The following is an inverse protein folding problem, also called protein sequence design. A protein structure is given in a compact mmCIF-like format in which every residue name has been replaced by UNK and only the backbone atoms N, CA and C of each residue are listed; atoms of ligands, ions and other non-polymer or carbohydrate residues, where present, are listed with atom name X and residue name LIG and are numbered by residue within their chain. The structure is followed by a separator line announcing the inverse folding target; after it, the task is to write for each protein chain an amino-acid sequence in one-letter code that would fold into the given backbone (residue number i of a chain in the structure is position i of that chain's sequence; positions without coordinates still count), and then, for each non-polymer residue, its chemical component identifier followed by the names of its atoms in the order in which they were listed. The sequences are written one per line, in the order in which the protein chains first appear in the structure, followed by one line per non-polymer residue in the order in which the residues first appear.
data_IF_487090589096
#
_entry.id   IF_487090589096
#
_cell.length_a   1.000
_cell.length_b   1.000
_cell.length_c   1.000
_cell.angle_alpha   90.00
_cell.angle_beta   90.00
_cell.angle_gamma   90.00
#
_symmetry.space_group_name_H-M   'P 1'
#
loop_
_entity.id
_entity.type
_entity.pdbx_description
1 polymer ?
#
# COMPACT_ATOMS: atom_id res chain seq x y z
N UNK A 1 4.44 33.71 -5.13
CA UNK A 1 5.27 32.90 -5.59
C UNK A 1 4.98 31.37 -5.22
N UNK A 2 5.33 30.59 -6.99
CA UNK A 2 5.19 29.22 -7.32
C UNK A 2 6.22 28.53 -6.26
N UNK A 3 5.48 27.18 -5.33
CA UNK A 3 6.66 26.27 -4.79
C UNK A 3 6.58 25.16 -5.31
N UNK A 4 7.90 25.12 -5.58
CA UNK A 4 8.31 24.26 -6.64
C UNK A 4 8.54 22.69 -5.95
N UNK A 5 7.77 21.60 -6.37
CA UNK A 5 7.86 20.30 -5.45
C UNK A 5 8.01 19.27 -6.03
N UNK A 6 9.43 18.65 -5.98
CA UNK A 6 10.28 17.77 -6.53
C UNK A 6 9.57 16.36 -6.30
N UNK A 7 9.10 15.17 -6.52
CA UNK A 7 8.93 14.20 -6.01
C UNK A 7 9.38 13.30 -6.74
N UNK A 8 10.05 11.94 -6.78
CA UNK A 8 10.57 10.74 -7.19
C UNK A 8 9.36 9.57 -7.49
N UNK A 9 9.62 9.28 -8.88
CA UNK A 9 7.66 8.98 -9.45
C UNK A 9 8.92 7.30 -10.24
N UNK A 10 10.59 7.12 -9.89
CA UNK A 10 10.54 6.08 -10.02
C UNK A 10 10.10 4.44 -9.83
N UNK A 11 9.31 4.41 -8.77
CA UNK A 11 8.75 3.47 -8.94
C UNK A 11 7.58 2.85 -9.27
N UNK A 12 6.97 3.56 -9.88
CA UNK A 12 5.91 3.51 -11.35
C UNK A 12 6.28 2.52 -11.99
N UNK A 13 7.67 2.51 -12.47
CA UNK A 13 8.54 2.00 -13.93
C UNK A 13 9.43 1.04 -13.78
N UNK A 14 9.34 0.35 -12.08
CA UNK A 14 9.80 -1.03 -11.85
C UNK A 14 8.97 -2.44 -12.47
N UNK A 15 9.41 -3.62 -12.12
CA UNK A 15 8.83 -4.18 -13.48
C UNK A 15 7.87 -4.79 -12.54
N UNK A 16 8.05 -4.81 -11.10
CA UNK A 16 6.81 -4.87 -9.98
C UNK A 16 7.18 -4.12 -9.01
N UNK A 17 6.13 -2.88 -9.81
CA UNK A 17 6.01 -1.96 -8.71
C UNK A 17 5.25 -1.85 -7.38
N UNK A 18 4.44 -2.49 -7.59
CA UNK A 18 3.63 -3.22 -5.68
C UNK A 18 2.76 -1.86 -4.91
N UNK A 19 2.71 -1.97 -3.92
CA UNK A 19 2.25 -1.08 -2.94
C UNK A 19 2.76 0.47 -2.94
N UNK A 20 4.28 0.66 -3.25
CA UNK A 20 5.03 2.56 -3.25
C UNK A 20 4.75 2.84 -4.63
N UNK A 21 4.26 1.74 -5.54
CA UNK A 21 3.46 2.63 -7.38
C UNK A 21 1.95 3.45 -6.84
N UNK A 22 1.59 2.66 -6.25
CA UNK A 22 0.05 2.66 -5.90
C UNK A 22 -0.03 4.21 -5.02
N UNK A 23 1.14 4.17 -3.94
CA UNK A 23 1.24 5.35 -3.13
C UNK A 23 1.78 6.72 -4.02
N UNK A 24 2.85 6.47 -5.08
CA UNK A 24 3.35 7.55 -5.84
C UNK A 24 2.48 8.07 -6.75
N UNK A 25 1.41 7.37 -7.50
CA UNK A 25 0.37 7.61 -7.95
C UNK A 25 -1.02 8.15 -7.22
N UNK A 26 -1.05 7.67 -6.77
CA UNK A 26 -2.18 8.48 -5.57
C UNK A 26 -1.54 10.17 -4.88
N UNK A 27 0.00 10.33 -4.23
CA UNK A 27 0.52 11.65 -3.50
C UNK A 27 0.23 12.51 -5.00
N UNK A 28 0.59 11.74 -6.22
CA UNK A 28 1.14 12.67 -7.44
C UNK A 28 -0.94 12.89 -7.41
N UNK A 29 -1.47 12.52 -7.73
CA UNK A 29 -2.85 12.70 -7.98
C UNK A 29 -3.61 13.38 -6.90
N UNK A 30 -3.50 13.18 -5.59
CA UNK A 30 -4.06 13.87 -4.87
C UNK A 30 -3.17 15.50 -4.38
N UNK A 31 -2.24 15.22 -4.62
CA UNK A 31 -1.64 16.79 -5.17
C UNK A 31 -2.17 17.58 -6.48
N UNK A 32 -2.68 16.94 -7.81
CA UNK A 32 -2.95 17.56 -8.92
C UNK A 32 -4.42 18.15 -8.28
N UNK A 33 -4.83 17.18 -7.35
CA UNK A 33 -6.33 17.58 -7.28
C UNK A 33 -6.47 18.61 -6.39
N UNK A 34 -5.73 18.81 -5.58
CA UNK A 34 -5.89 20.42 -5.02
C UNK A 34 -5.97 21.60 -5.14
N UNK A 35 -6.10 21.60 -7.13
CA UNK A 35 -5.83 22.24 -7.88
C UNK A 35 -5.41 23.87 -7.50
N UNK A 36 -3.81 23.83 -7.08
CA UNK A 36 -3.70 25.35 -6.09
C UNK A 36 -2.45 26.00 -7.19
N UNK A 37 -3.15 26.39 -7.95
CA UNK A 37 -1.87 27.32 -8.77
C UNK A 37 -0.34 28.16 -7.76
N UNK A 38 -0.47 28.17 -6.83
CA UNK A 38 0.54 28.53 -5.95
C UNK A 38 1.75 27.06 -6.19
N UNK A 39 1.59 25.90 -6.60
CA UNK A 39 2.35 24.72 -6.20
C UNK A 39 2.63 24.08 -7.72
N UNK A 40 3.81 23.90 -8.38
CA UNK A 40 4.45 23.04 -9.34
C UNK A 40 4.71 21.92 -8.92
N UNK A 41 4.34 20.66 -9.16
CA UNK A 41 5.01 19.78 -8.53
C UNK A 41 4.91 19.16 -10.14
N UNK A 42 6.57 18.49 -9.81
CA UNK A 42 7.09 17.66 -10.64
C UNK A 42 7.54 16.37 -10.51
N UNK A 43 7.39 15.25 -11.26
CA UNK A 43 7.90 14.24 -11.50
C UNK A 43 9.34 13.51 -11.30
N UNK A 44 10.39 13.11 -10.49
CA UNK A 44 11.68 12.89 -11.70
C UNK A 44 11.52 11.52 -11.34
N UNK A 45 11.87 10.95 -12.79
CA UNK A 45 12.24 9.96 -13.06
C UNK A 45 13.43 9.82 -13.90
N UNK A 46 14.16 8.19 -14.35
CA UNK A 46 15.00 8.18 -14.81
C UNK A 46 14.77 8.14 -16.31
N UNK A 47 16.37 8.16 -17.21
CA UNK A 47 16.18 8.19 -18.74
C UNK A 47 15.75 7.18 -19.17
N UNK A 48 14.77 7.14 -20.43
CA UNK A 48 13.82 6.43 -21.01
C UNK A 48 12.63 6.11 -20.30
N UNK A 49 12.33 6.71 -19.40
CA UNK A 49 10.82 5.95 -18.61
C UNK A 49 10.04 7.09 -19.27
N UNK A 50 8.22 6.26 -19.60
CA UNK A 50 7.35 7.10 -20.36
C UNK A 50 6.81 8.32 -19.49
N UNK A 51 6.73 8.88 -20.22
CA UNK A 51 6.12 10.37 -19.55
C UNK A 51 4.62 10.56 -18.89
N UNK A 52 4.17 9.57 -19.76
CA UNK A 52 2.25 9.76 -19.76
C UNK A 52 1.81 8.88 -18.56
N UNK A 53 1.19 9.17 -17.87
CA UNK A 53 -0.01 8.32 -17.17
C UNK A 53 0.28 9.04 -15.93
N UNK A 54 0.14 9.72 -15.20
CA UNK A 54 0.47 11.08 -13.93
C UNK A 54 0.03 12.45 -14.49
N UNK A 55 -0.82 12.95 -13.77
CA UNK A 55 -1.43 14.17 -13.16
C UNK A 55 -0.46 15.42 -13.13
N UNK A 56 0.93 14.29 -13.62
CA UNK A 56 2.22 16.01 -13.36
C UNK A 56 3.48 16.23 -14.25
N UNK A 57 4.01 17.20 -14.53
CA UNK A 57 5.00 17.20 -15.67
C UNK A 57 5.92 16.60 -15.02
N UNK A 58 6.43 15.79 -15.94
CA UNK A 58 7.79 14.94 -15.50
C UNK A 58 9.11 14.95 -16.07
N UNK A 59 10.28 15.01 -15.26
CA UNK A 59 11.57 15.40 -15.68
C UNK A 59 12.43 13.96 -15.85
N UNK A 60 13.44 14.24 -16.41
CA UNK A 60 14.11 12.99 -16.41
C UNK A 60 15.34 13.46 -16.00
N UNK A 61 16.72 12.25 -15.41
CA UNK A 61 17.84 12.19 -15.33
C UNK A 61 18.18 11.75 -16.73
N UNK A 62 19.28 12.42 -16.68
CA UNK A 62 20.33 11.80 -17.70
C UNK A 62 20.65 10.10 -17.60
N UNK A 63 20.58 9.66 -16.69
CA UNK A 63 20.86 8.48 -16.68
C UNK A 63 20.07 7.63 -16.08
N UNK A 64 20.40 5.59 -16.45
CA UNK A 64 19.34 4.75 -16.86
C UNK A 64 18.76 4.86 -14.84
N UNK A 65 18.11 3.74 -14.40
CA UNK A 65 17.49 3.29 -13.19
C UNK A 65 18.39 3.16 -11.83
N UNK A 66 19.29 1.86 -12.46
CA UNK A 66 19.79 1.77 -11.61
C UNK A 66 21.25 2.18 -10.94
N UNK A 67 21.97 3.30 -12.05
CA UNK A 67 22.86 4.18 -11.54
C UNK A 67 21.93 5.58 -10.50
N UNK A 68 21.39 6.09 -11.25
CA UNK A 68 20.14 6.60 -10.33
C UNK A 68 19.67 6.54 -9.14
N UNK A 69 19.25 5.43 -8.90
CA UNK A 69 19.28 4.86 -7.53
C UNK A 69 20.28 4.34 -6.61
N UNK A 70 21.45 4.54 -6.86
CA UNK A 70 22.68 4.59 -6.31
C UNK A 70 23.07 5.69 -5.79
N UNK A 71 23.11 7.06 -7.01
CA UNK A 71 23.58 8.22 -6.63
C UNK A 71 22.44 8.91 -5.81
N UNK A 72 21.32 9.08 -5.98
CA UNK A 72 20.32 10.10 -5.35
C UNK A 72 20.46 10.06 -4.03
N UNK A 73 21.14 9.31 -2.80
CA UNK A 73 20.87 9.71 -1.91
C UNK A 73 22.40 11.02 -1.38
N UNK A 74 22.93 11.07 -2.30
CA UNK A 74 24.34 11.77 -2.26
C UNK A 74 24.10 13.15 -3.15
N UNK A 75 23.47 12.48 -4.55
CA UNK A 75 23.70 13.49 -6.03
C UNK A 75 21.96 13.17 -6.54
N UNK A 76 21.02 14.46 -6.13
CA UNK A 76 19.68 14.81 -6.65
C UNK A 76 20.22 14.98 -8.54
N UNK A 77 20.36 13.83 -8.84
CA UNK A 77 20.75 14.35 -10.36
C UNK A 77 19.14 14.17 -10.61
N UNK A 78 18.75 14.71 -11.87
CA UNK A 78 17.69 15.15 -12.16
C UNK A 78 16.20 15.75 -11.95
N UNK A 79 16.92 16.13 -10.47
CA UNK A 79 16.52 17.47 -9.38
C UNK A 79 16.01 18.77 -10.35
N UNK A 80 15.16 19.50 -10.71
CA UNK A 80 15.12 20.90 -10.70
C UNK A 80 16.18 21.61 -9.66
N UNK A 81 16.90 22.47 -10.14
CA UNK A 81 18.10 23.51 -9.22
C UNK A 81 16.87 24.43 -8.19
N UNK A 82 15.93 24.61 -8.50
CA UNK A 82 14.87 25.91 -8.01
C UNK A 82 14.04 24.56 -7.19
N UNK A 83 14.33 23.43 -7.21
CA UNK A 83 12.81 23.16 -5.93
C UNK A 83 13.24 23.45 -4.71
N UNK A 84 12.13 23.68 -4.05
CA UNK A 84 11.76 24.17 -2.56
C UNK A 84 11.65 22.99 -1.69
N UNK A 85 11.10 22.12 -2.43
CA UNK A 85 10.97 20.77 -1.27
C UNK A 85 11.23 19.45 -2.60
N UNK A 86 12.06 18.58 -1.97
CA UNK A 86 12.46 17.43 -2.09
C UNK A 86 11.61 15.99 -1.97
N UNK A 87 11.02 15.27 -2.45
CA UNK A 87 10.70 13.98 -1.69
C UNK A 87 10.99 13.06 -2.48
N UNK A 88 11.55 12.15 -1.74
CA UNK A 88 11.80 11.22 -2.44
C UNK A 88 10.83 9.77 -1.38
N UNK A 89 9.69 9.74 -2.75
CA UNK A 89 8.87 8.73 -2.48
C UNK A 89 9.13 7.03 -1.60
N UNK A 90 10.44 6.75 -1.75
CA UNK A 90 10.84 5.70 -1.04
C UNK A 90 12.23 5.94 -0.79
N UNK A 91 12.67 4.74 0.07
CA UNK A 91 14.43 4.75 0.38
C UNK A 91 15.01 4.71 -0.75
N UNK A 92 14.81 4.55 -1.88
CA UNK A 92 15.66 4.97 -2.96
C UNK A 92 15.47 6.00 -3.98
N UNK A 93 15.05 6.99 -3.25
CA UNK A 93 14.62 8.49 -3.89
C UNK A 93 15.95 9.30 -3.45
N UNK A 94 15.81 10.89 -3.62
CA UNK A 94 16.71 11.62 -3.72
C UNK A 94 16.38 11.79 -2.21
N UNK A 95 16.92 12.09 -1.31
CA UNK A 95 16.29 12.49 0.09
C UNK A 95 17.63 13.01 0.50
N UNK A 96 19.06 13.56 0.12
CA UNK A 96 20.13 13.91 0.74
C UNK A 96 20.97 14.57 -0.66
N UNK A 97 21.74 15.45 -0.63
CA UNK A 97 22.24 16.44 -1.69
C UNK A 97 21.33 17.74 -1.66
N UNK A 98 22.07 18.49 -2.29
CA UNK A 98 21.16 19.54 -3.64
C UNK A 98 21.41 21.01 -2.23
N UNK A 99 20.51 22.08 -2.67
CA UNK A 99 20.64 22.96 -2.58
C UNK A 99 20.44 22.97 -0.50
N UNK A 100 21.04 24.19 0.10
CA UNK A 100 20.94 23.70 1.40
C UNK A 100 19.58 24.43 1.97
N UNK A 101 18.34 25.25 1.22
CA UNK A 101 17.14 25.85 1.30
C UNK A 101 16.29 25.21 1.12
N UNK A 102 16.04 24.03 0.06
CA UNK A 102 14.70 22.94 -0.30
C UNK A 102 14.85 22.16 0.97
N UNK A 103 13.58 21.95 1.19
CA UNK A 103 13.02 20.82 2.39
C UNK A 103 13.39 19.34 1.57
N UNK A 104 14.17 18.62 1.99
CA UNK A 104 14.21 17.05 1.98
C UNK A 104 13.40 16.81 2.70
N UNK A 105 12.86 15.56 2.18
CA UNK A 105 11.66 14.19 2.94
C UNK A 105 12.10 13.21 1.92
N UNK A 106 11.42 12.01 2.62
CA UNK A 106 11.32 10.58 2.76
C UNK A 106 10.61 9.65 3.07
N UNK A 107 9.79 9.13 2.24
CA UNK A 107 8.60 8.33 2.80
C UNK A 107 9.40 7.08 3.06
N UNK A 108 9.29 6.19 4.32
CA UNK A 108 9.34 4.72 4.40
C UNK A 108 8.05 4.01 4.93
N UNK A 109 8.44 3.16 4.14
CA UNK A 109 6.72 2.93 3.94
C UNK A 109 6.91 1.41 5.08
N UNK A 110 7.56 0.37 5.68
CA UNK A 110 8.03 -0.12 6.19
C UNK A 110 9.02 -0.40 7.54
N UNK A 111 9.06 -1.12 7.88
CA UNK A 111 10.73 -2.36 8.08
C UNK A 111 11.00 -3.37 8.18
N UNK A 112 9.99 -4.16 7.38
CA UNK A 112 10.27 -5.71 6.89
C UNK A 112 11.52 -6.16 6.76
N UNK A 113 12.05 -5.69 6.41
CA UNK A 113 13.53 -5.97 6.00
C UNK A 113 13.89 -6.03 7.46
N UNK A 114 13.39 -6.16 8.39
CA UNK A 114 14.09 -6.67 9.73
C UNK A 114 13.10 -7.16 10.05
N UNK A 115 11.36 -7.04 10.12
CA UNK A 115 10.56 -7.57 10.95
C UNK A 115 10.39 -9.09 10.46
N UNK A 116 10.35 -9.44 8.73
CA UNK A 116 10.63 -10.12 8.27
C UNK A 116 11.49 -10.97 7.70
N UNK A 117 12.74 -11.04 8.02
CA UNK A 117 14.30 -11.03 7.24
C UNK A 117 14.27 -11.95 6.63
N UNK A 118 13.78 -13.44 7.12
CA UNK A 118 13.89 -14.65 6.67
C UNK A 118 13.42 -14.47 4.66
N UNK A 119 12.39 -13.56 5.07
CA UNK A 119 11.23 -13.21 3.63
C UNK A 119 12.38 -12.11 2.53
N UNK A 120 13.73 -11.77 3.18
CA UNK A 120 14.32 -10.31 2.66
C UNK A 120 15.79 -11.31 1.86
N UNK A 121 15.67 -11.04 0.59
CA UNK A 121 17.41 -10.95 0.31
C UNK A 121 18.48 -10.19 1.41
N UNK A 122 19.54 -10.74 1.09
CA UNK A 122 21.04 -10.40 2.00
C UNK A 122 21.43 -8.77 1.27
N UNK A 123 21.02 -9.14 -0.14
CA UNK A 123 21.48 -7.48 -0.95
C UNK A 123 20.32 -6.54 -0.53
N UNK A 124 19.01 -6.93 -0.48
CA UNK A 124 17.89 -6.14 0.26
C UNK A 124 18.15 -5.18 1.60
N UNK A 125 18.04 -6.43 2.62
CA UNK A 125 18.34 -6.13 3.80
C UNK A 125 19.82 -4.81 4.08
N UNK A 126 20.82 -5.59 3.30
CA UNK A 126 21.99 -4.40 2.95
C UNK A 126 21.62 -3.46 2.68
N UNK A 127 21.34 -3.19 1.54
CA UNK A 127 20.37 -1.63 0.89
C UNK A 127 19.61 -0.65 1.71
N UNK A 128 18.79 -1.32 2.99
CA UNK A 128 17.35 -0.86 3.20
C UNK A 128 18.20 -0.30 4.51
N UNK A 129 19.41 -1.04 5.00
CA UNK A 129 20.02 -0.94 6.61
C UNK A 129 21.52 0.30 6.46
N UNK A 130 21.89 0.26 5.24
CA UNK A 130 22.85 1.63 4.49
C UNK A 130 21.75 2.93 4.17
N UNK A 131 20.55 2.71 3.73
CA UNK A 131 19.83 3.92 3.82
C UNK A 131 19.35 4.03 4.92
N UNK A 132 18.96 3.61 5.67
CA UNK A 132 18.56 3.83 7.14
C UNK A 132 19.44 4.98 8.19
N UNK A 133 20.84 4.09 7.96
CA UNK A 133 21.82 4.85 8.78
C UNK A 133 21.88 6.00 7.97
N UNK A 134 22.25 6.27 6.52
CA UNK A 134 22.19 7.45 5.89
C UNK A 134 21.06 8.43 6.38
N UNK A 135 19.77 8.20 6.64
CA UNK A 135 18.74 8.77 6.82
C UNK A 135 18.59 9.24 8.37
N UNK A 136 19.55 8.21 9.21
CA UNK A 136 19.59 8.58 10.64
C UNK A 136 20.70 9.48 11.03
N UNK A 137 21.20 10.04 10.18
CA UNK A 137 23.29 10.80 9.85
C UNK A 137 22.69 12.27 9.35
N UNK A 138 21.29 12.11 9.03
CA UNK A 138 20.56 13.42 8.35
C UNK A 138 19.76 14.55 9.22
N UNK A 139 19.91 14.94 10.27
CA UNK A 139 19.23 15.97 11.23
C UNK A 139 18.02 16.51 10.87
N UNK A 140 18.13 17.58 9.25
CA UNK A 140 16.98 17.86 8.65
C UNK A 140 16.47 17.43 7.84
N UNK A 141 16.21 16.21 7.67
CA UNK A 141 15.24 14.92 6.61
C UNK A 141 14.48 15.08 7.48
N UNK A 142 13.25 14.93 6.50
CA UNK A 142 12.21 14.85 6.99
C UNK A 142 11.48 13.38 6.68
N UNK A 143 11.21 12.61 7.48
CA UNK A 143 10.80 11.34 7.17
C UNK A 143 9.27 11.20 7.43
N UNK A 144 8.67 10.97 6.43
CA UNK A 144 7.32 10.34 5.95
C UNK A 144 6.91 8.48 6.43
N UNK A 145 5.86 8.75 7.34
CA UNK A 145 5.96 7.24 7.40
C UNK A 145 4.24 6.79 7.22
N UNK A 146 3.80 5.44 6.90
CA UNK A 146 2.78 5.11 6.45
C UNK A 146 2.11 4.97 7.50
N UNK A 147 2.34 4.08 8.86
CA UNK A 147 1.40 3.59 9.73
C UNK A 147 2.22 4.12 10.84
N UNK A 148 1.37 5.27 12.13
CA UNK A 148 1.79 5.52 13.52
C UNK A 148 2.15 5.08 13.79
N UNK A 149 2.52 3.73 14.24
CA UNK A 149 3.08 2.68 14.67
C UNK A 149 5.35 2.52 14.31
N UNK A 150 5.18 2.98 13.38
CA UNK A 150 6.29 2.90 13.03
C UNK A 150 7.49 4.42 13.58
N UNK A 151 6.25 5.58 14.31
CA UNK A 151 7.05 6.72 14.49
C UNK A 151 8.19 6.06 15.79
N UNK A 152 7.63 5.31 16.63
CA UNK A 152 8.12 4.76 17.93
C UNK A 152 9.28 4.11 17.19
N UNK A 153 9.20 2.92 16.88
CA UNK A 153 9.63 2.22 16.15
C UNK A 153 11.26 2.85 15.11
N UNK A 154 11.23 4.00 14.90
CA UNK A 154 12.65 4.91 14.02
C UNK A 154 13.29 5.63 15.12
N UNK A 155 12.26 6.33 16.43
CA UNK A 155 13.19 6.45 17.19
C UNK A 155 14.51 5.12 17.89
N UNK A 156 13.95 4.49 18.25
CA UNK A 156 14.89 3.37 18.47
C UNK A 156 16.05 2.96 17.47
N UNK A 157 16.05 3.68 16.45
CA UNK A 157 17.37 3.28 15.38
C UNK A 157 17.91 4.88 14.92
N UNK A 158 17.35 5.85 16.09
CA UNK A 158 18.49 7.15 16.07
C UNK A 158 17.89 8.02 15.27
N UNK A 159 16.45 7.52 14.56
CA UNK A 159 15.78 9.03 13.79
C UNK A 159 14.57 9.88 14.83
N UNK A 160 15.39 11.06 15.79
CA UNK A 160 14.49 11.42 16.66
C UNK A 160 13.07 11.87 16.03
N UNK A 161 11.97 11.95 17.01
CA UNK A 161 10.50 11.48 16.45
C UNK A 161 9.98 12.90 16.00
N UNK A 162 10.47 14.13 16.23
CA UNK A 162 10.37 15.46 15.68
C UNK A 162 10.19 15.62 14.51
N UNK A 163 11.29 14.94 13.71
CA UNK A 163 11.33 14.79 12.35
C UNK A 163 10.23 13.98 11.44
N UNK A 164 9.43 12.99 12.13
CA UNK A 164 8.78 12.12 11.58
C UNK A 164 7.58 12.42 11.74
N UNK A 165 7.01 12.55 10.21
CA UNK A 165 5.61 12.54 10.37
C UNK A 165 4.65 11.37 9.64
N UNK A 166 3.70 10.88 10.53
CA UNK A 166 2.87 9.69 9.85
C UNK A 166 1.74 10.30 8.85
N UNK A 167 1.71 9.22 7.78
CA UNK A 167 0.56 9.96 6.68
C UNK A 167 0.37 8.83 6.40
N UNK A 168 -1.43 8.64 6.70
CA UNK A 168 -2.00 7.52 6.14
C UNK A 168 -2.29 7.86 4.93
N UNK A 169 -2.07 6.18 4.15
CA UNK A 169 -2.34 6.54 2.81
C UNK A 169 -3.94 6.39 2.51
N UNK A 170 -4.41 7.01 1.52
CA UNK A 170 -5.33 6.98 0.75
C UNK A 170 -5.94 6.12 0.08
N UNK A 171 -7.09 5.67 -0.14
CA UNK A 171 -7.81 4.54 -0.62
C UNK A 171 -8.52 5.26 -2.53
N UNK A 172 -7.94 4.77 -3.16
CA UNK A 172 -8.45 4.87 -4.55
C UNK A 172 -9.89 5.31 -4.70
N UNK A 173 -10.78 6.32 -5.10
CA UNK A 173 -12.18 6.34 -5.81
C UNK A 173 -12.05 5.03 -6.74
N UNK A 174 -13.35 3.89 -6.24
CA UNK A 174 -12.83 2.74 -7.44
C UNK A 174 -13.53 3.49 -8.47
N UNK A 175 -13.74 4.18 -9.24
CA UNK A 175 -14.14 4.31 -10.09
C UNK A 175 -15.41 3.72 -10.85
N UNK A 176 -14.99 2.95 -12.07
CA UNK A 176 -15.99 2.39 -12.38
C UNK A 176 -16.01 0.65 -11.65
N UNK A 177 -17.33 0.37 -11.51
CA UNK A 177 -17.62 -0.75 -10.22
C UNK A 177 -18.37 -2.14 -11.58
N UNK A 178 -17.70 -3.45 -11.78
CA UNK A 178 -18.22 -4.03 -12.83
C UNK A 178 -19.51 -4.45 -12.15
N UNK A 179 -20.31 -4.74 -12.87
CA UNK A 179 -22.04 -5.53 -12.89
C UNK A 179 -21.51 -6.36 -11.63
N UNK A 180 -22.66 -6.95 -11.23
CA UNK A 180 -22.75 -8.75 -10.51
C UNK A 180 -22.92 -9.53 -10.96
N UNK A 181 -23.36 -9.45 -12.70
CA UNK A 181 -23.35 -10.07 -14.04
C UNK A 181 -21.98 -10.59 -14.03
N UNK A 182 -21.26 -9.31 -14.34
CA UNK A 182 -19.92 -9.76 -15.08
C UNK A 182 -19.16 -10.15 -14.33
N UNK A 183 -19.05 -9.62 -12.73
CA UNK A 183 -18.01 -10.36 -11.62
C UNK A 183 -18.77 -11.88 -11.48
N UNK A 184 -20.11 -12.43 -11.71
CA UNK A 184 -20.61 -13.78 -11.90
C UNK A 184 -20.00 -14.51 -13.02
N UNK A 185 -19.72 -13.94 -14.30
CA UNK A 185 -19.52 -14.77 -15.40
C UNK A 185 -17.96 -14.59 -15.34
N UNK A 186 -16.80 -13.84 -14.88
CA UNK A 186 -15.95 -14.21 -14.17
C UNK A 186 -15.70 -15.65 -13.14
N UNK A 187 -16.58 -15.42 -12.10
CA UNK A 187 -15.90 -16.44 -10.95
C UNK A 187 -16.48 -17.65 -11.82
N UNK A 188 -17.59 -17.87 -12.14
CA UNK A 188 -18.03 -18.70 -13.36
C UNK A 188 -17.29 -19.26 -13.98
N UNK A 189 -16.90 -18.42 -14.84
CA UNK A 189 -15.36 -19.38 -15.80
C UNK A 189 -14.12 -20.21 -15.00
N UNK A 190 -14.05 -19.47 -13.50
CA UNK A 190 -13.47 -20.17 -12.82
C UNK A 190 -13.81 -21.35 -11.95
N UNK A 191 -14.91 -21.67 -12.25
CA UNK A 191 -15.52 -23.00 -11.51
C UNK A 191 -16.11 -22.01 -9.97
N UNK A 192 -16.16 -21.18 -9.86
CA UNK A 192 -16.55 -20.41 -8.67
C UNK A 192 -18.65 -20.23 -8.89
N UNK A 193 -19.34 -20.64 -7.91
CA UNK A 193 -20.55 -20.30 -7.90
C UNK A 193 -21.15 -20.60 -6.49
N UNK A 194 -21.73 -18.86 -6.05
CA UNK A 194 -22.69 -18.74 -5.11
C UNK A 194 -21.59 -18.10 -4.11
N UNK A 195 -21.46 -18.19 -3.16
CA UNK A 195 -20.90 -16.89 -2.24
C UNK A 195 -19.13 -17.20 -2.24
N UNK A 196 -18.74 -15.95 -1.60
CA UNK A 196 -17.10 -16.69 -1.89
C UNK A 196 -16.33 -15.82 -0.81
N UNK A 197 -15.46 -16.18 -0.06
CA UNK A 197 -14.29 -15.33 0.88
C UNK A 197 -13.13 -14.97 -0.10
N UNK A 198 -13.13 -13.59 -0.41
CA UNK A 198 -12.09 -12.97 -0.98
C UNK A 198 -10.77 -12.89 -0.30
N UNK A 199 -9.52 -12.99 -0.92
CA UNK A 199 -8.25 -12.46 -0.74
C UNK A 199 -7.20 -12.03 -1.86
N UNK A 200 -7.03 -10.73 -1.60
CA UNK A 200 -6.34 -9.61 -2.18
C UNK A 200 -4.71 -9.54 -2.37
N UNK A 201 -4.00 -9.63 -2.80
CA UNK A 201 -2.66 -9.58 -2.56
C UNK A 201 -1.71 -10.29 -3.36
N UNK A 202 -0.42 -10.28 -3.45
CA UNK A 202 1.01 -11.44 -4.07
C UNK A 202 1.06 -12.66 -2.98
N UNK A 203 0.80 -13.34 -3.98
CA UNK A 203 1.40 -15.31 -2.87
C UNK A 203 2.93 -14.95 -2.40
N UNK A 204 3.18 -14.55 -1.32
CA UNK A 204 4.64 -14.35 -0.79
C UNK A 204 4.26 -14.91 0.15
N UNK A 205 5.52 -15.58 1.54
CA UNK A 205 5.24 -15.95 2.23
C UNK A 205 4.74 -15.18 3.15
N UNK A 206 4.95 -13.90 3.71
CA UNK A 206 4.71 -13.06 4.37
C UNK A 206 2.87 -12.92 4.51
N UNK A 207 2.60 -13.07 3.24
CA UNK A 207 1.10 -12.55 3.10
C UNK A 207 0.05 -13.99 4.05
N UNK A 208 1.14 -14.97 4.58
CA UNK A 208 0.21 -16.06 5.01
C UNK A 208 -0.54 -16.48 4.85
N UNK A 209 -0.94 -17.49 3.18
CA UNK A 209 -1.49 -17.53 2.50
C UNK A 209 -1.76 -18.92 2.93
N UNK A 210 -0.66 -19.80 3.69
CA UNK A 210 -0.85 -21.28 4.30
C UNK A 210 -1.79 -21.42 5.26
N UNK A 211 -1.69 -20.42 6.31
CA UNK A 211 -2.48 -20.32 7.51
C UNK A 211 -3.96 -19.94 6.87
N UNK A 212 -4.06 -19.07 6.46
CA UNK A 212 -5.94 -18.25 5.39
C UNK A 212 -6.49 -19.90 4.70
N UNK A 213 -5.71 -20.21 4.02
CA UNK A 213 -6.04 -21.69 3.32
C UNK A 213 -6.16 -23.02 4.48
N UNK A 214 -5.80 -22.92 5.73
CA UNK A 214 -6.04 -23.79 6.63
C UNK A 214 -7.32 -23.53 7.80
N UNK A 215 -7.55 -21.78 7.66
CA UNK A 215 -8.31 -21.55 8.61
C UNK A 215 -9.88 -21.51 7.86
N UNK A 216 -9.80 -20.80 6.40
CA UNK A 216 -10.86 -21.10 5.58
C UNK A 216 -11.73 -22.17 5.36
N UNK A 217 -10.85 -23.42 4.94
CA UNK A 217 -11.15 -24.86 5.34
C UNK A 217 -11.68 -25.36 6.48
N UNK A 218 -11.36 -24.68 7.71
CA UNK A 218 -11.94 -25.29 9.05
C UNK A 218 -13.19 -24.27 9.54
N UNK A 219 -13.36 -23.22 8.62
CA UNK A 219 -14.28 -21.94 8.49
C UNK A 219 -15.16 -22.57 7.98
N UNK A 220 -15.48 -22.83 6.59
CA UNK A 220 -16.63 -23.28 5.56
C UNK A 220 -16.96 -24.24 6.07
N UNK A 221 -16.19 -25.31 7.09
CA UNK A 221 -17.15 -26.35 7.16
C UNK A 221 -18.02 -26.45 8.63
N UNK A 222 -17.79 -25.23 9.15
CA UNK A 222 -18.66 -24.61 10.20
C UNK A 222 -19.74 -23.54 9.71
N UNK A 223 -19.62 -22.57 8.59
CA UNK A 223 -20.64 -22.11 7.68
C UNK A 223 -20.21 -22.19 6.25
N UNK A 224 -21.07 -22.42 5.63
CA UNK A 224 -20.82 -23.10 4.20
C UNK A 224 -21.08 -21.60 3.62
N UNK A 225 -21.60 -20.66 4.04
CA UNK A 225 -21.40 -18.97 3.24
C UNK A 225 -20.25 -18.45 3.24
N UNK A 226 -19.25 -18.87 3.66
CA UNK A 226 -18.06 -18.67 3.14
C UNK A 226 -17.58 -18.49 1.81
N UNK A 227 -18.31 -19.98 1.50
CA UNK A 227 -18.17 -20.34 -0.02
C UNK A 227 -16.51 -20.88 -0.21
N UNK A 228 -16.14 -20.40 -1.72
CA UNK A 228 -14.86 -20.76 -2.11
C UNK A 228 -14.01 -19.32 -1.60
N UNK A 229 -12.52 -19.96 -1.48
CA UNK A 229 -11.83 -19.06 -1.17
C UNK A 229 -11.28 -18.47 -2.61
N UNK A 230 -11.33 -17.34 -2.90
CA UNK A 230 -11.16 -16.89 -4.47
C UNK A 230 -10.03 -15.73 -4.24
N UNK A 231 -8.57 -16.20 -4.65
CA UNK A 231 -7.74 -15.03 -4.55
C UNK A 231 -6.99 -14.67 -5.74
N UNK A 232 -6.52 -13.22 -5.73
CA UNK A 232 -6.92 -12.18 -6.72
C UNK A 232 -5.50 -11.53 -6.51
N UNK A 233 -4.70 -11.35 -7.50
CA UNK A 233 -3.48 -10.62 -7.53
C UNK A 233 -2.28 -11.64 -8.50
N UNK A 234 -0.80 -10.88 -8.56
CA UNK A 234 0.23 -11.72 -9.29
C UNK A 234 0.76 -12.55 -8.21
N UNK A 235 0.99 -14.01 -9.07
CA UNK A 235 1.95 -15.18 -8.73
C UNK A 235 3.28 -14.04 -8.23
N UNK A 236 3.29 -14.57 -6.87
CA UNK A 236 4.43 -13.78 -6.11
C UNK A 236 5.84 -14.71 -6.05
N UNK A 237 6.33 -14.69 -5.16
CA UNK A 237 8.18 -15.57 -4.61
C UNK A 237 7.83 -16.66 -3.76
N UNK A 238 8.41 -17.34 -3.31
CA UNK A 238 8.60 -18.88 -2.25
C UNK A 238 7.69 -19.68 -2.71
N UNK A 239 7.30 -20.34 -3.74
CA UNK A 239 6.34 -21.24 -4.37
C UNK A 239 4.92 -21.47 -3.12
N UNK A 240 4.71 -20.51 -3.02
CA UNK A 240 2.96 -20.28 -2.06
C UNK A 240 2.39 -21.20 -2.84
N UNK A 241 1.74 -22.21 -1.86
CA UNK A 241 0.67 -23.22 -1.92
C UNK A 241 -1.01 -22.64 -1.88
N UNK A 242 -1.37 -22.94 -3.14
CA UNK A 242 -3.00 -22.22 -3.03
C UNK A 242 -3.84 -23.41 -2.77
N UNK A 243 -3.60 -24.30 -2.32
CA UNK A 243 -4.79 -25.34 -2.44
C UNK A 243 -5.83 -25.25 -3.13
N UNK A 244 -6.80 -25.93 -2.52
CA UNK A 244 -8.16 -25.94 -2.94
C UNK A 244 -8.84 -24.38 -3.66
N UNK A 245 -8.17 -23.08 -3.50
CA UNK A 245 -8.26 -21.85 -3.55
C UNK A 245 -8.35 -21.66 -5.15
N UNK A 246 -9.30 -20.98 -5.67
CA UNK A 246 -9.63 -20.52 -7.00
C UNK A 246 -8.87 -19.34 -7.33
N UNK A 247 -7.68 -19.59 -7.90
CA UNK A 247 -6.96 -18.34 -8.42
C UNK A 247 -7.36 -17.84 -9.71
N UNK A 248 -7.74 -16.45 -9.49
CA UNK A 248 -8.00 -15.44 -10.84
C UNK A 248 -6.82 -15.27 -11.70
N UNK A 249 -5.52 -14.76 -10.68
CA UNK A 249 -4.58 -14.12 -11.12
C UNK A 249 -5.20 -12.36 -11.12
N UNK A 250 -4.32 -11.42 -12.16
CA UNK A 250 -4.14 -9.89 -12.11
C UNK A 250 -5.87 -9.90 -12.59
N UNK A 251 -6.79 -8.90 -12.23
CA UNK A 251 -8.54 -8.80 -13.12
C UNK A 251 -8.34 -7.51 -13.06
N UNK A 252 -9.03 -6.57 -13.85
CA UNK A 252 -8.98 -5.35 -14.31
C UNK A 252 -10.29 -4.53 -13.00
N UNK A 253 -9.53 -3.51 -12.45
CA UNK A 253 -9.79 -2.64 -11.48
C UNK A 253 -11.21 -2.78 -11.60
N UNK A 254 -12.17 -2.25 -12.56
CA UNK A 254 -13.92 -2.32 -12.02
C UNK A 254 -14.39 -3.91 -11.50
N UNK A 255 -13.33 -4.69 -12.03
CA UNK A 255 -13.54 -6.42 -11.81
C UNK A 255 -13.27 -6.88 -10.13
N UNK A 256 -12.02 -6.03 -9.90
CA UNK A 256 -12.03 -6.11 -8.55
C UNK A 256 -12.95 -5.31 -7.40
N UNK A 257 -13.13 -4.06 -7.76
CA UNK A 257 -13.85 -3.20 -7.23
C UNK A 257 -15.51 -4.15 -6.63
N UNK A 258 -15.68 -5.04 -8.38
CA UNK A 258 -17.06 -5.88 -8.29
C UNK A 258 -16.55 -6.92 -6.97
N UNK A 259 -15.22 -7.67 -7.17
CA UNK A 259 -14.99 -8.55 -5.94
C UNK A 259 -15.24 -8.31 -4.68
N UNK A 260 -14.13 -6.82 -4.53
CA UNK A 260 -14.98 -6.39 -2.87
C UNK A 260 -16.23 -6.71 -2.60
N UNK A 261 -16.80 -5.81 -3.32
CA UNK A 261 -18.47 -5.39 -3.32
C UNK A 261 -19.54 -6.95 -2.68
N UNK A 262 -19.08 -7.76 -3.85
CA UNK A 262 -19.81 -9.28 -3.73
C UNK A 262 -19.44 -10.10 -3.05
N UNK A 263 -18.21 -10.01 -2.31
CA UNK A 263 -17.46 -10.79 -1.59
C UNK A 263 -18.32 -11.15 -0.11
N UNK A 264 -18.46 -12.36 0.59
CA UNK A 264 -19.07 -12.72 1.73
C UNK A 264 -18.46 -11.91 2.60
N UNK A 265 -16.59 -12.13 2.50
CA UNK A 265 -15.99 -11.82 3.64
C UNK A 265 -14.07 -11.73 2.70
N UNK A 266 -14.16 -10.23 3.26
CA UNK A 266 -12.54 -10.19 2.41
C UNK A 266 -11.56 -10.75 3.91
N UNK A 267 -10.72 -11.38 3.50
CA UNK A 267 -9.54 -11.79 4.39
C UNK A 267 -8.23 -11.38 3.88
N UNK A 268 -7.24 -10.82 4.94
CA UNK A 268 -6.57 -9.98 4.65
C UNK A 268 -5.58 -10.31 6.13
N UNK A 269 -5.13 -11.21 6.14
CA UNK A 269 -3.74 -12.14 7.42
C UNK A 269 -2.51 -12.40 7.16
N UNK A 270 -2.11 -10.77 6.69
CA UNK A 270 -0.52 -10.96 7.11
C UNK A 270 0.14 -10.79 8.08
N UNK A 271 1.80 -11.99 8.36
CA UNK A 271 2.28 -12.31 9.45
C UNK A 271 2.83 -10.65 9.48
N UNK A 272 3.21 -9.30 8.61
CA UNK A 272 3.66 -8.05 8.98
C UNK A 272 3.70 -7.26 7.34
N UNK A 273 2.96 -6.22 8.15
CA UNK A 273 2.65 -5.46 7.11
C UNK A 273 3.15 -3.95 6.92
N UNK A 274 3.52 -3.17 6.14
CA UNK A 274 3.69 -1.63 6.08
C UNK A 274 2.86 -0.50 6.20
N UNK A 275 1.77 -1.19 5.36
CA UNK A 275 0.22 -0.48 5.40
C UNK A 275 -1.31 -0.95 5.24
N UNK A 276 -0.85 -1.91 4.52
CA UNK A 276 -2.18 -2.63 4.29
C UNK A 276 -3.63 -2.01 3.01
N UNK A 277 -3.02 -1.99 1.85
CA UNK A 277 -4.53 -1.16 1.23
C UNK A 277 -5.89 -1.84 0.93
N UNK A 278 -5.46 -3.64 0.70
CA UNK A 278 -6.73 -4.14 0.64
C UNK A 278 -7.82 -4.04 1.48
N UNK A 279 -7.51 -4.34 2.73
CA UNK A 279 -8.72 -4.07 4.09
C UNK A 279 -9.73 -2.80 3.61
N UNK A 280 -8.27 -1.52 3.61
CA UNK A 280 -9.57 -0.42 3.14
C UNK A 280 -9.91 -0.07 2.15
N UNK A 281 -9.96 -0.74 1.07
CA UNK A 281 -9.96 -1.20 -0.36
C UNK A 281 -11.33 -1.85 0.21
N UNK A 282 -11.24 -2.93 0.68
CA UNK A 282 -12.74 -3.06 1.03
C UNK A 282 -13.63 -2.75 1.68
N UNK A 283 -13.05 -2.16 2.79
CA UNK A 283 -14.10 -0.80 3.49
C UNK A 283 -14.84 -0.36 2.60
N UNK A 284 -14.31 0.45 1.89
CA UNK A 284 -14.76 1.52 1.42
C UNK A 284 -15.72 0.56 0.06
N UNK A 285 -15.22 -0.54 -0.39
CA UNK A 285 -16.36 -1.26 -1.16
C UNK A 285 -17.81 -1.98 -0.23
N UNK A 286 -17.38 -1.20 1.01
CA UNK A 286 -18.33 -1.77 2.40
C UNK A 286 -18.53 -3.60 2.79
N UNK A 287 -17.49 -4.16 2.56
CA UNK A 287 -17.50 -5.07 2.26
C UNK A 287 -16.76 -5.92 3.96
N UNK A 288 -17.61 -7.14 4.59
CA UNK A 288 -16.63 -7.56 5.89
C UNK A 288 -15.66 -7.78 5.95
N UNK A 289 -14.35 -7.41 6.73
CA UNK A 289 -13.98 -7.69 6.26
C UNK A 289 -12.84 -8.32 7.74
N UNK A 290 -11.68 -9.39 7.77
CA UNK A 290 -11.35 -9.94 8.52
C UNK A 290 -9.50 -9.62 8.13
N UNK A 291 -8.83 -8.87 9.19
CA UNK A 291 -7.57 -8.53 8.83
C UNK A 291 -6.59 -8.81 10.28
N UNK A 292 -5.19 -9.09 9.61
CA UNK A 292 -4.59 -9.22 11.49
C UNK A 292 -4.31 -8.30 12.34
N UNK A 293 -4.08 -8.32 12.84
CA UNK A 293 -3.48 -7.19 14.30
C UNK A 293 -2.32 -6.49 13.97
N UNK A 294 -1.62 -7.44 12.75
CA UNK A 294 -0.12 -6.39 12.20
C UNK A 294 -0.36 -5.74 11.14
N UNK A 295 -1.74 -5.22 10.72
CA UNK A 295 -2.30 -4.72 9.80
C UNK A 295 -2.55 -3.25 9.84
N UNK A 296 -1.43 -2.16 9.75
CA UNK A 296 -1.22 -0.70 10.14
C UNK A 296 -2.75 -0.05 9.74
N UNK A 297 -2.93 -0.64 8.84
CA UNK A 297 -4.43 0.60 8.10
C UNK A 297 -5.79 0.43 8.84
N UNK A 298 -5.85 -0.49 9.21
CA UNK A 298 -7.09 -0.81 10.09
C UNK A 298 -6.94 -1.34 11.86
N UNK A 299 -5.78 -0.46 12.31
CA UNK A 299 -5.11 -0.83 13.67
C UNK A 299 -6.52 -0.49 14.88
N UNK A 300 -6.76 0.53 14.37
CA UNK A 300 -8.00 1.31 15.24
C UNK A 300 -9.80 1.52 14.54
N UNK A 301 -9.36 0.24 13.59
CA UNK A 301 -11.33 0.60 12.89
C UNK A 301 -11.57 -0.94 13.50
N UNK A 302 -13.35 -0.28 14.13
CA UNK A 302 -14.10 -1.21 15.07
C UNK A 302 -14.84 -1.85 13.80
N UNK A 303 -14.81 -1.67 12.57
CA UNK A 303 -15.93 -2.33 11.47
C UNK A 303 -14.80 -3.33 11.29
N UNK A 304 -13.83 -4.10 11.41
CA UNK A 304 -12.60 -5.09 11.58
C UNK A 304 -12.49 -6.09 12.24
N UNK A 305 -12.51 -7.24 11.79
CA UNK A 305 -12.70 -8.55 12.60
C UNK A 305 -11.05 -8.61 12.99
N UNK A 306 -10.28 -8.83 13.78
CA UNK A 306 -8.62 -8.48 14.39
C UNK A 306 -8.27 -9.80 14.59
N UNK A 307 -7.61 -10.34 13.70
CA UNK A 307 -7.00 -11.54 14.01
C UNK A 307 -5.70 -11.44 14.23
N UNK A 308 -4.82 -12.91 15.13
CA UNK A 308 -3.61 -12.98 14.90
C UNK A 308 -3.51 -14.05 13.96
N UNK A 309 -2.64 -13.53 13.36
CA UNK A 309 -1.85 -14.18 11.95
C UNK A 309 -1.38 -15.60 12.40
N UNK A 310 -0.12 -16.04 13.66
CA UNK A 310 0.18 -16.87 13.72
C UNK A 310 -0.99 -17.89 14.00
N UNK A 311 -1.94 -17.95 14.47
CA UNK A 311 -3.45 -18.96 15.43
C UNK A 311 -4.33 -18.99 14.37
N UNK A 312 -4.25 -20.10 13.23
CA UNK A 312 -5.35 -20.75 12.80
C UNK A 312 -6.90 -20.64 13.51
N UNK A 313 -6.77 -21.27 14.68
CA UNK A 313 -8.52 -20.89 15.28
C UNK A 313 -8.76 -19.65 15.27
N UNK A 314 -7.67 -18.65 15.90
CA UNK A 314 -8.21 -17.28 15.48
C UNK A 314 -8.70 -16.72 14.77
N UNK A 315 -8.07 -16.93 13.29
CA UNK A 315 -8.20 -16.55 11.89
C UNK A 315 -9.99 -17.46 11.51
N UNK A 316 -9.83 -19.03 12.08
CA UNK A 316 -10.62 -19.47 11.60
C UNK A 316 -12.12 -19.04 12.10
N UNK A 317 -12.14 -18.47 13.73
CA UNK A 317 -13.08 -17.94 14.32
C UNK A 317 -13.69 -16.57 13.75
N UNK A 318 -12.55 -15.83 13.30
CA UNK A 318 -12.54 -14.66 12.73
C UNK A 318 -13.57 -14.57 11.66
N UNK A 319 -13.27 -15.45 11.06
CA UNK A 319 -14.18 -15.58 9.43
C UNK A 319 -15.31 -15.98 9.65
N UNK A 320 -15.68 -17.09 10.83
CA UNK A 320 -17.01 -17.20 11.29
C UNK A 320 -17.73 -16.25 11.89
N UNK A 321 -17.02 -15.50 12.61
CA UNK A 321 -17.87 -13.91 13.39
C UNK A 321 -18.06 -13.10 12.12
N UNK A 322 -16.77 -12.80 11.34
CA UNK A 322 -17.40 -11.45 10.26
C UNK A 322 -18.56 -11.96 9.39
N UNK A 323 -19.02 -13.32 9.25
CA UNK A 323 -20.16 -13.60 8.59
C UNK A 323 -21.42 -13.38 9.91
N UNK A 324 -21.31 -13.02 10.87
CA UNK A 324 -22.33 -12.73 11.72
C UNK A 324 -22.63 -11.11 11.98
N UNK A 325 -22.13 -9.77 10.96
CA UNK A 325 -21.65 -8.56 10.60
C UNK A 325 -23.06 -8.72 9.86
N UNK A 326 -23.57 -7.70 9.72
CA UNK A 326 -24.41 -7.31 9.31
C UNK A 326 -23.82 -6.85 7.82
N UNK A 327 -25.08 -6.97 6.59
CA UNK A 327 -24.74 -6.71 5.57
C UNK A 327 -25.76 -5.90 4.91
N UNK A 328 -26.57 -5.03 5.16
CA UNK A 328 -27.55 -4.40 4.99
C UNK A 328 -27.04 -2.79 4.93
N UNK A 329 -27.48 -2.08 4.11
CA UNK A 329 -27.00 -1.03 3.52
C UNK A 329 -26.27 0.13 4.68
N UNK A 330 -27.42 -0.36 5.77
CA UNK A 330 -26.42 0.31 6.94
C UNK A 330 -25.47 -0.17 7.33
N UNK A 331 -25.17 -1.00 7.41
CA UNK A 331 -24.00 -1.87 7.88
C UNK A 331 -23.01 -1.86 7.08
N UNK A 332 -23.33 -1.14 5.58
CA UNK A 332 -21.81 -1.26 4.42
C UNK A 332 -22.06 -0.08 4.19
N UNK A 333 -22.99 1.14 5.13
CA UNK A 333 -22.44 2.63 5.13
C UNK A 333 -21.73 2.81 6.00
N UNK A 334 -21.90 2.28 7.11
CA UNK A 334 -20.89 2.26 8.12
C UNK A 334 -19.22 1.88 8.00
N UNK A 335 -18.92 0.59 7.29
CA UNK A 335 -17.91 0.11 6.84
C UNK A 335 -16.86 1.18 5.93
N UNK A 336 -18.20 1.76 5.03
CA UNK A 336 -17.65 3.12 3.97
C UNK A 336 -17.09 4.33 4.30
N UNK A 337 -18.06 5.00 5.76
CA UNK A 337 -17.75 6.12 6.53
C UNK A 337 -16.50 5.83 7.87
N UNK A 338 -16.03 4.30 8.14
CA UNK A 338 -14.86 4.34 8.85
C UNK A 338 -13.76 4.60 8.06
N UNK A 339 -13.53 4.55 6.88
CA UNK A 339 -12.48 4.79 6.21
C UNK A 339 -12.52 5.96 4.69
N UNK A 340 -13.62 7.14 4.95
CA UNK A 340 -13.84 8.50 3.97
C UNK A 340 -12.73 8.98 4.06
N UNK A 341 -12.25 9.57 5.44
CA UNK A 341 -11.26 10.69 5.45
C UNK A 341 -9.93 10.21 4.66
N UNK A 342 -9.27 8.67 4.49
CA UNK A 342 -8.68 8.06 3.55
C UNK A 342 -8.42 8.39 2.19
N UNK A 343 -8.31 9.79 2.13
CA UNK A 343 -8.40 10.21 0.23
C UNK A 343 -6.65 10.19 -0.33
N UNK A 344 -6.57 10.46 -1.21
CA UNK A 344 -5.23 11.24 -1.53
C UNK A 344 -4.95 12.18 -1.70
N UNK A 345 -6.32 13.12 -1.54
CA UNK A 345 -6.59 14.66 -1.27
C UNK A 345 -6.03 14.77 0.23
N UNK A 346 -6.54 14.11 1.14
CA UNK A 346 -5.86 14.37 2.38
C UNK A 346 -4.56 13.73 2.60
N UNK A 347 -4.11 13.16 1.99
CA UNK A 347 -2.87 12.78 1.78
C UNK A 347 -1.97 13.90 1.20
N UNK A 348 -1.98 14.36 0.29
CA UNK A 348 -1.75 15.72 -0.20
C UNK A 348 -1.41 16.55 0.97
N UNK A 349 -2.88 16.37 1.75
CA UNK A 349 -2.48 18.26 2.41
C UNK A 349 -1.27 18.07 3.53
N UNK A 350 -1.81 16.24 4.06
CA UNK A 350 -0.91 16.18 5.14
C UNK A 350 1.08 16.19 4.79
N UNK A 351 0.95 15.63 3.52
CA UNK A 351 2.53 16.43 2.93
C UNK A 351 3.09 17.29 3.14
N UNK A 352 2.39 18.20 2.57
CA UNK A 352 2.29 19.59 2.17
C UNK A 352 2.66 20.19 3.79
N UNK A 353 1.47 19.83 4.72
CA UNK A 353 1.91 20.14 6.37
C UNK A 353 3.50 19.56 6.63
N UNK A 354 3.80 18.30 6.35
CA UNK A 354 5.24 18.11 6.54
C UNK A 354 5.92 18.37 6.04
N UNK A 355 5.81 19.39 4.85
CA UNK A 355 6.94 20.26 4.32
C UNK A 355 7.21 21.22 4.75
N UNK A 356 6.26 22.10 5.68
CA UNK A 356 6.63 23.72 6.21
C UNK A 356 8.00 23.58 7.20
#
# INVERSE_FOLDING_TARGET
MTRTIAISVEQLYRPQPGGIATYVRGLATGLAALDDESLDVIGVAARGVPRDGLPLRAVHAHVGVNLLTRLWPTWPLGVPGNADVVHATSMAGPFAGGKSTAVHSVSMHDLLWRDEAATSTKAGIQFHERRLKLIASHDDLRVIVTAPSLVGRLADVGIESGRVHAVRLGVNDPGEVASRASVGEVLAGHGVRGPFTLYVGTREPRKNLERLLEAHRQARSINGELGNLVLVGPSGWGGVATGDATVLGTVPRAVLNGLYRDAAVVAYVPRAEGWGLPPVEALHAGSRVVASITTPSVEDNTEVVRVDPLDVNAITQGLVTALTLGDDDASRSRRQASVADLTWRNVALDHLAAWQ
#
